data_IF_631597032771
#
_entry.id   IF_631597032771
#
_cell.length_a   1.000
_cell.length_b   1.000
_cell.length_c   1.000
_cell.angle_alpha   90.00
_cell.angle_beta   90.00
_cell.angle_gamma   90.00
#
_symmetry.space_group_name_H-M   'P 1'
#
loop_
_entity.id
_entity.type
_entity.pdbx_description
1 polymer ?
#
# COMPACT_ATOMS: atom_id res chain seq x y z
N UNK A 1 23.11 -38.63 6.79
CA UNK A 1 22.99 -39.87 7.03
C UNK A 1 21.87 -40.02 7.65
N UNK A 2 20.76 -40.75 6.96
CA UNK A 2 19.79 -40.98 6.99
C UNK A 2 18.90 -40.06 5.76
N UNK A 3 18.56 -40.74 4.72
CA UNK A 3 17.87 -41.84 3.74
C UNK A 3 16.72 -40.20 3.24
N UNK A 4 16.53 -40.85 2.08
CA UNK A 4 15.12 -40.91 0.88
C UNK A 4 14.39 -41.40 1.36
N UNK A 5 13.36 -41.05 1.30
CA UNK A 5 11.79 -42.01 0.81
C UNK A 5 11.33 -40.91 -0.31
N UNK A 6 11.27 -41.16 -1.42
CA UNK A 6 9.71 -40.81 -2.61
C UNK A 6 8.88 -41.43 -2.04
N UNK A 7 7.62 -40.77 -2.21
CA UNK A 7 6.18 -40.96 -2.55
C UNK A 7 5.78 -40.13 -3.54
N UNK A 8 6.05 -40.83 -4.53
CA UNK A 8 4.85 -40.04 -5.78
C UNK A 8 3.46 -40.64 -5.54
N UNK A 9 2.95 -39.47 -4.89
CA UNK A 9 1.18 -39.70 -5.27
C UNK A 9 0.20 -38.77 -5.83
N UNK A 10 0.78 -39.37 -7.61
CA UNK A 10 -0.12 -39.20 -8.22
C UNK A 10 -1.50 -39.44 -8.02
N UNK A 11 -2.26 -38.15 -7.75
CA UNK A 11 -3.64 -38.07 -7.62
C UNK A 11 -4.24 -37.45 -8.92
N UNK A 12 -4.70 -38.32 -9.72
CA UNK A 12 -5.30 -37.99 -11.05
C UNK A 12 -6.37 -37.73 -10.36
N UNK A 13 -7.04 -36.79 -10.34
CA UNK A 13 -8.36 -35.98 -10.18
C UNK A 13 -9.13 -36.45 -11.69
N UNK A 14 -10.13 -36.92 -12.31
CA UNK A 14 -10.41 -37.02 -13.44
C UNK A 14 -11.51 -35.97 -12.71
N UNK A 15 -11.77 -35.08 -13.81
CA UNK A 15 -12.36 -34.27 -13.75
C UNK A 15 -12.97 -34.20 -15.10
N UNK A 16 -13.77 -35.19 -14.95
CA UNK A 16 -15.28 -35.90 -16.31
C UNK A 16 -16.45 -34.41 -16.10
N UNK A 17 -16.26 -32.99 -16.46
CA UNK A 17 -17.65 -32.61 -16.70
C UNK A 17 -17.34 -31.18 -17.38
N UNK A 18 -16.82 -31.12 -18.13
CA UNK A 18 -16.25 -29.69 -18.75
C UNK A 18 -16.24 -29.88 -20.78
N UNK A 19 -16.80 -30.50 -21.62
CA UNK A 19 -16.86 -31.13 -22.60
C UNK A 19 -17.28 -30.21 -23.80
N UNK A 20 -18.21 -28.84 -23.56
CA UNK A 20 -18.59 -28.18 -24.30
C UNK A 20 -18.46 -26.36 -24.89
N UNK A 21 -17.84 -25.95 -23.83
CA UNK A 21 -17.54 -24.84 -23.79
C UNK A 21 -16.32 -24.21 -23.84
N UNK A 22 -15.06 -25.34 -24.07
CA UNK A 22 -14.07 -25.09 -24.68
C UNK A 22 -13.36 -25.56 -25.99
N UNK A 23 -14.04 -25.88 -26.74
CA UNK A 23 -14.10 -26.67 -28.19
C UNK A 23 -14.28 -25.06 -29.17
N UNK A 24 -15.13 -23.85 -28.52
CA UNK A 24 -14.96 -22.86 -29.41
C UNK A 24 -14.09 -22.11 -29.60
N UNK A 25 -13.40 -21.84 -28.29
CA UNK A 25 -11.91 -21.13 -28.08
C UNK A 25 -10.95 -21.57 -28.96
N UNK A 26 -10.69 -20.80 -30.19
CA UNK A 26 -9.84 -21.64 -30.86
C UNK A 26 -7.90 -21.16 -30.32
N UNK A 27 -8.27 -20.59 -29.21
CA UNK A 27 -6.97 -19.58 -28.52
C UNK A 27 -6.53 -20.57 -27.66
N UNK A 28 -7.08 -22.01 -26.81
CA UNK A 28 -7.36 -22.79 -25.82
C UNK A 28 -6.02 -23.59 -26.43
N UNK A 29 -6.23 -24.22 -26.86
CA UNK A 29 -4.79 -25.25 -26.72
C UNK A 29 -3.56 -23.99 -27.51
N UNK A 30 -3.60 -23.61 -28.32
CA UNK A 30 -1.75 -22.71 -28.72
C UNK A 30 -1.56 -21.96 -27.39
N UNK A 31 -2.45 -21.30 -26.34
CA UNK A 31 -2.21 -20.39 -25.25
C UNK A 31 -1.82 -20.94 -24.08
N UNK A 32 -2.62 -22.30 -23.91
CA UNK A 32 -2.62 -23.33 -22.72
C UNK A 32 -1.03 -24.09 -22.51
N UNK A 33 -0.19 -24.25 -24.34
CA UNK A 33 0.79 -24.99 -24.51
C UNK A 33 1.71 -23.89 -24.31
N UNK A 34 1.46 -22.37 -24.48
CA UNK A 34 2.83 -21.60 -24.42
C UNK A 34 2.86 -21.53 -23.11
N UNK A 35 1.86 -21.57 -22.37
CA UNK A 35 1.97 -20.81 -20.63
C UNK A 35 2.61 -22.56 -20.09
N UNK A 36 2.40 -23.52 -20.50
CA UNK A 36 2.98 -24.78 -19.66
C UNK A 36 4.70 -24.90 -20.32
N UNK A 37 4.44 -24.49 -21.68
CA UNK A 37 6.50 -24.49 -22.17
C UNK A 37 7.08 -23.03 -21.20
N UNK A 38 6.21 -22.74 -20.24
CA UNK A 38 6.76 -21.02 -20.27
C UNK A 38 7.31 -20.09 -21.37
N UNK A 39 6.73 -20.21 -22.44
CA UNK A 39 7.10 -19.58 -23.91
C UNK A 39 5.96 -17.91 -23.31
N UNK A 40 6.99 -17.57 -22.67
CA UNK A 40 6.48 -15.93 -22.18
C UNK A 40 5.88 -14.79 -23.43
N UNK A 41 6.67 -14.99 -24.21
CA UNK A 41 6.39 -14.11 -25.77
C UNK A 41 5.13 -14.76 -26.43
N UNK A 42 5.58 -15.81 -26.83
CA UNK A 42 4.29 -16.30 -27.28
C UNK A 42 2.75 -16.51 -26.49
N UNK A 43 2.90 -16.82 -25.24
CA UNK A 43 1.83 -16.22 -24.19
C UNK A 43 1.32 -14.68 -24.18
N UNK A 44 2.30 -14.31 -24.44
CA UNK A 44 1.15 -12.84 -24.33
C UNK A 44 0.76 -12.40 -25.69
N UNK A 45 1.38 -12.75 -26.93
CA UNK A 45 0.59 -12.56 -28.09
C UNK A 45 -0.26 -13.20 -28.89
N UNK A 46 -0.61 -14.01 -27.79
CA UNK A 46 -2.12 -14.85 -27.66
C UNK A 46 -2.81 -14.17 -26.97
N UNK A 47 -2.71 -13.71 -25.57
CA UNK A 47 -3.78 -13.16 -24.65
C UNK A 47 -4.49 -12.08 -25.17
N UNK A 48 -3.93 -11.16 -25.97
CA UNK A 48 -4.50 -10.03 -26.86
C UNK A 48 -5.77 -10.71 -27.23
N UNK A 49 -5.82 -11.69 -28.50
CA UNK A 49 -6.64 -12.44 -29.25
C UNK A 49 -7.32 -13.44 -28.38
N UNK A 50 -6.97 -13.78 -27.52
CA UNK A 50 -7.88 -15.26 -26.42
C UNK A 50 -8.81 -13.57 -25.26
N UNK A 51 -8.19 -12.47 -25.06
CA UNK A 51 -9.01 -11.60 -24.35
C UNK A 51 -10.64 -11.19 -25.14
N UNK A 52 -10.24 -11.08 -26.18
CA UNK A 52 -11.40 -10.30 -27.07
C UNK A 52 -11.99 -11.43 -27.52
N UNK A 53 -11.79 -12.93 -27.46
CA UNK A 53 -12.55 -13.95 -28.43
C UNK A 53 -14.07 -14.10 -27.19
N UNK A 54 -15.14 -14.11 -27.55
CA UNK A 54 -16.03 -14.14 -26.59
C UNK A 54 -16.20 -15.60 -26.01
N UNK A 55 -15.74 -16.53 -26.87
CA UNK A 55 -15.74 -18.18 -27.36
C UNK A 55 -14.83 -19.10 -25.86
N UNK A 56 -13.41 -18.01 -25.68
CA UNK A 56 -13.00 -18.01 -23.88
C UNK A 56 -13.39 -17.27 -22.89
N UNK A 57 -13.27 -18.27 -21.58
CA UNK A 57 -14.47 -18.55 -20.81
C UNK A 57 -13.38 -17.17 -20.24
N UNK A 58 -13.91 -16.39 -18.85
CA UNK A 58 -13.51 -16.14 -18.16
C UNK A 58 -12.20 -16.57 -17.23
N UNK A 59 -12.57 -17.99 -16.89
CA UNK A 59 -11.69 -18.61 -16.09
C UNK A 59 -10.39 -19.08 -17.22
N UNK A 60 -10.12 -19.09 -17.71
CA UNK A 60 -9.18 -19.20 -19.25
C UNK A 60 -8.32 -17.61 -19.19
N UNK A 61 -9.23 -16.75 -19.34
CA UNK A 61 -8.72 -15.49 -19.60
C UNK A 61 -8.01 -14.41 -18.05
N UNK A 62 -8.85 -14.76 -16.92
CA UNK A 62 -7.89 -14.92 -15.72
C UNK A 62 -6.63 -15.60 -15.40
N UNK A 63 -6.68 -17.11 -15.68
CA UNK A 63 -5.99 -17.98 -15.53
C UNK A 63 -4.01 -17.48 -16.53
N UNK A 64 -4.42 -16.88 -17.53
CA UNK A 64 -3.75 -16.62 -18.59
C UNK A 64 -2.97 -15.26 -17.83
N UNK A 65 -4.29 -14.23 -17.49
CA UNK A 65 -3.64 -12.56 -16.90
C UNK A 65 -2.48 -13.11 -15.71
N UNK A 66 -3.20 -14.09 -14.96
CA UNK A 66 -2.00 -14.46 -13.48
C UNK A 66 -0.81 -14.92 -13.95
N UNK A 67 -1.06 -15.80 -15.17
CA UNK A 67 0.51 -16.20 -15.80
C UNK A 67 1.15 -14.73 -15.63
N UNK A 68 0.90 -13.92 -16.92
CA UNK A 68 1.43 -12.97 -17.60
C UNK A 68 1.84 -11.86 -16.25
N UNK A 69 1.12 -11.57 -15.38
CA UNK A 69 0.72 -10.49 -14.17
C UNK A 69 2.65 -11.20 -13.40
N UNK A 70 2.36 -12.72 -13.24
CA UNK A 70 3.60 -13.00 -12.15
C UNK A 70 5.20 -13.14 -13.24
N UNK A 71 4.99 -13.69 -14.51
CA UNK A 71 5.94 -13.43 -15.70
C UNK A 71 6.65 -11.83 -15.72
N UNK A 72 5.93 -11.12 -15.31
CA UNK A 72 6.51 -9.45 -15.44
C UNK A 72 6.78 -8.94 -14.54
N UNK A 73 6.31 -9.65 -13.53
CA UNK A 73 6.75 -9.00 -11.88
C UNK A 73 8.25 -10.12 -11.89
N UNK A 74 8.29 -11.37 -12.38
CA UNK A 74 9.74 -11.85 -12.13
C UNK A 74 10.73 -11.58 -12.58
N UNK A 75 10.73 -10.76 -14.09
CA UNK A 75 11.19 -10.23 -14.64
C UNK A 75 11.45 -8.65 -14.19
N UNK A 76 10.94 -7.89 -13.63
CA UNK A 76 10.95 -6.81 -13.00
C UNK A 76 11.96 -6.84 -11.71
N UNK A 77 11.78 -8.22 -11.18
CA UNK A 77 13.10 -8.01 -10.12
C UNK A 77 14.13 -8.55 -10.03
N UNK A 78 14.55 -9.17 -11.94
CA UNK A 78 15.75 -9.58 -12.60
C UNK A 78 16.12 -8.45 -12.91
N UNK A 79 15.89 -7.22 -14.12
CA UNK A 79 15.91 -6.51 -14.48
C UNK A 79 17.37 -6.03 -13.57
N UNK A 80 18.35 -5.32 -14.50
CA UNK A 80 19.82 -4.98 -14.17
C UNK A 80 19.59 -3.67 -14.09
N UNK A 81 18.42 -2.43 -14.87
CA UNK A 81 18.40 -1.21 -14.57
C UNK A 81 16.74 -1.12 -14.20
N UNK A 82 16.47 -0.02 -13.25
CA UNK A 82 15.43 0.51 -12.36
C UNK A 82 14.23 0.92 -12.96
N UNK A 83 14.50 1.22 -14.87
CA UNK A 83 13.51 1.69 -16.04
C UNK A 83 12.91 0.38 -16.62
N UNK A 84 13.78 -0.40 -17.05
CA UNK A 84 13.12 -1.80 -16.85
C UNK A 84 12.46 -2.78 -16.21
N UNK A 85 12.60 -2.49 -15.07
CA UNK A 85 11.61 -2.84 -14.02
C UNK A 85 10.86 -2.23 -13.50
N UNK A 86 10.47 -1.02 -13.68
CA UNK A 86 9.00 -0.01 -13.86
C UNK A 86 8.30 -0.87 -14.98
N UNK A 87 8.93 -0.62 -16.52
CA UNK A 87 7.84 -1.32 -17.16
C UNK A 87 7.87 -2.40 -17.38
N UNK A 88 8.31 -3.75 -16.23
CA UNK A 88 7.67 -4.82 -16.58
C UNK A 88 6.77 -4.71 -15.17
N UNK A 89 6.60 -4.12 -14.43
CA UNK A 89 5.82 -3.78 -13.21
C UNK A 89 4.79 -3.25 -14.07
N UNK A 90 4.66 -2.06 -14.69
CA UNK A 90 3.25 -1.49 -15.09
C UNK A 90 2.59 -2.55 -16.04
N UNK A 91 3.45 -3.35 -16.85
CA UNK A 91 2.86 -4.92 -17.89
C UNK A 91 2.08 -5.08 -16.96
N UNK A 92 3.08 -5.88 -15.78
CA UNK A 92 2.02 -7.11 -14.73
C UNK A 92 0.69 -6.56 -14.23
N UNK A 93 0.93 -5.49 -14.12
CA UNK A 93 -0.79 -4.35 -13.76
C UNK A 93 -1.66 -4.24 -14.82
N UNK A 94 -1.55 -4.23 -15.79
CA UNK A 94 -2.28 -4.33 -17.14
C UNK A 94 -3.29 -6.08 -17.44
N UNK A 95 -2.17 -7.11 -16.89
CA UNK A 95 -3.20 -8.13 -16.96
C UNK A 95 -3.68 -8.69 -15.08
N UNK A 96 -2.69 -8.44 -13.75
CA UNK A 96 -3.56 -8.11 -12.97
C UNK A 96 -2.87 -7.23 -11.94
N UNK A 97 -4.00 -6.07 -11.05
CA UNK A 97 -3.59 -5.66 -10.14
C UNK A 97 -2.86 -6.40 -9.00
N UNK A 98 -1.80 -6.39 -8.78
CA UNK A 98 -1.25 -7.05 -7.42
C UNK A 98 -0.69 -6.04 -6.04
N UNK A 99 -0.83 -6.24 -5.14
CA UNK A 99 -0.24 -5.68 -3.70
C UNK A 99 1.28 -5.63 -3.68
N UNK A 100 1.84 -6.19 -3.96
CA UNK A 100 3.55 -6.41 -4.11
C UNK A 100 4.09 -5.74 -5.30
N UNK A 101 2.72 -5.98 -6.66
CA UNK A 101 3.36 -5.13 -7.73
C UNK A 101 3.88 -3.47 -7.43
N UNK A 102 2.45 -3.15 -7.05
CA UNK A 102 2.31 -1.82 -6.20
C UNK A 102 3.55 -1.47 -5.40
N UNK A 103 4.08 -2.17 -4.63
CA UNK A 103 5.11 -2.09 -3.56
C UNK A 103 6.54 -1.57 -4.29
N UNK A 104 6.84 -2.81 -5.32
CA UNK A 104 7.74 -2.68 -5.80
C UNK A 104 7.85 -1.14 -6.67
N UNK A 105 6.59 -0.65 -7.46
CA UNK A 105 7.15 0.44 -8.03
C UNK A 105 7.21 1.56 -6.99
N UNK A 106 6.52 1.91 -5.75
CA UNK A 106 6.78 2.11 -4.66
C UNK A 106 7.85 2.29 -4.53
N UNK A 107 9.04 1.15 -4.51
CA UNK A 107 10.29 1.67 -4.24
C UNK A 107 10.85 2.16 -4.98
N UNK A 108 10.74 1.56 -6.75
CA UNK A 108 11.70 2.25 -7.33
C UNK A 108 11.44 3.75 -7.65
N UNK A 109 9.84 4.55 -7.37
CA UNK A 109 9.72 5.52 -6.74
C UNK A 109 10.44 6.48 -5.86
N UNK A 110 10.41 5.81 -4.87
CA UNK A 110 11.28 6.46 -3.72
C UNK A 110 13.12 6.08 -4.02
N UNK A 111 13.47 5.77 -4.57
CA UNK A 111 14.95 5.48 -4.36
C UNK A 111 15.11 6.69 -5.53
N UNK A 112 14.45 7.40 -6.32
CA UNK A 112 14.39 8.42 -6.89
C UNK A 112 14.37 9.64 -6.33
N UNK A 113 14.00 9.36 -5.10
CA UNK A 113 13.20 10.22 -4.41
C UNK A 113 11.56 10.95 -4.86
N UNK A 114 10.98 10.31 -5.77
CA UNK A 114 9.72 10.81 -6.41
C UNK A 114 8.80 9.97 -5.04
N UNK A 115 8.58 11.09 -3.91
CA UNK A 115 7.75 10.80 -2.87
C UNK A 115 5.85 10.57 -2.96
N UNK A 116 6.11 11.73 -4.17
CA UNK A 116 4.69 12.00 -4.86
C UNK A 116 4.01 10.73 -5.34
N UNK A 117 5.09 9.91 -6.56
CA UNK A 117 4.29 8.45 -6.91
C UNK A 117 4.78 7.61 -5.98
N UNK A 118 5.65 7.59 -5.41
CA UNK A 118 5.67 6.27 -4.03
C UNK A 118 4.99 6.61 -3.19
N UNK A 119 3.99 7.50 -3.02
CA UNK A 119 2.82 7.44 -2.08
C UNK A 119 1.58 7.22 -2.98
N UNK A 120 1.35 7.58 -4.00
CA UNK A 120 0.49 6.88 -5.12
C UNK A 120 0.20 5.67 -4.76
N UNK A 121 1.72 4.82 -5.26
CA UNK A 121 2.14 3.58 -5.79
C UNK A 121 1.63 2.40 -3.89
N UNK A 122 2.31 3.44 -2.94
CA UNK A 122 2.14 2.19 -1.48
C UNK A 122 0.59 2.41 -1.16
N UNK A 123 0.19 3.26 -1.45
CA UNK A 123 -1.25 3.46 -0.97
C UNK A 123 -2.19 2.47 -1.67
N UNK A 124 -2.06 2.53 -2.69
CA UNK A 124 -2.49 1.39 -4.30
C UNK A 124 -2.30 0.20 -3.96
N UNK A 125 -1.01 -0.31 -3.01
CA UNK A 125 -0.17 -0.98 -2.46
C UNK A 125 -1.40 -2.07 -1.01
N UNK A 126 -1.51 -0.82 -0.05
CA UNK A 126 -2.34 -0.88 0.94
C UNK A 126 -4.05 -1.08 0.07
N UNK A 127 -4.57 -0.80 -0.18
CA UNK A 127 -5.66 -0.38 -0.72
C UNK A 127 -5.89 -2.13 -1.46
N UNK A 128 -4.99 -2.69 -2.08
CA UNK A 128 -5.13 -4.04 -2.60
C UNK A 128 -4.77 -4.99 -1.70
N UNK A 129 -4.13 -4.95 -0.68
CA UNK A 129 -4.03 -5.54 1.03
C UNK A 129 -5.36 -5.60 1.73
N UNK A 130 -6.09 -4.60 2.08
CA UNK A 130 -7.63 -4.15 2.14
C UNK A 130 -8.44 -4.98 1.52
N UNK A 131 -8.86 -4.76 0.22
CA UNK A 131 -9.90 -5.28 -0.46
C UNK A 131 -9.43 -6.18 -1.78
N UNK A 132 -8.21 -6.66 -1.67
CA UNK A 132 -8.06 -7.14 -3.13
C UNK A 132 -7.87 -8.36 -2.60
N UNK A 133 -7.97 -9.60 -3.71
CA UNK A 133 -8.22 -10.88 -3.86
C UNK A 133 -7.56 -11.81 -2.56
N UNK A 134 -8.39 -12.45 -1.79
CA UNK A 134 -7.84 -13.24 -1.07
C UNK A 134 -6.97 -14.21 -1.36
N UNK A 135 -6.43 -15.01 -2.31
CA UNK A 135 -5.26 -15.28 -2.95
C UNK A 135 -3.74 -14.83 -3.05
N UNK A 136 -4.28 -13.59 -3.12
CA UNK A 136 -2.70 -12.87 -2.71
C UNK A 136 -2.78 -12.76 -1.59
N UNK A 137 -2.11 -13.50 -0.60
CA UNK A 137 -1.37 -13.78 0.13
C UNK A 137 -0.55 -12.95 0.62
N UNK A 138 -0.52 -12.28 2.03
CA UNK A 138 0.56 -11.19 2.47
C UNK A 138 0.46 -11.54 4.42
N UNK A 139 1.91 -11.86 4.73
CA UNK A 139 2.16 -12.18 6.15
C UNK A 139 1.63 -10.96 6.85
N UNK A 140 1.37 -10.90 7.85
CA UNK A 140 1.06 -9.43 9.18
C UNK A 140 2.34 -8.46 8.86
N UNK A 141 3.72 -9.46 8.83
CA UNK A 141 4.67 -8.41 8.50
C UNK A 141 4.71 -7.67 7.26
N UNK A 142 4.04 -8.28 6.06
CA UNK A 142 4.03 -7.62 4.50
C UNK A 142 3.08 -6.49 4.66
N UNK A 143 1.85 -6.52 5.70
CA UNK A 143 0.89 -5.31 5.68
C UNK A 143 1.41 -4.42 6.71
N UNK A 144 2.31 -4.64 7.47
CA UNK A 144 2.94 -3.62 8.46
C UNK A 144 3.71 -2.67 8.03
N UNK A 145 4.81 -3.80 7.18
CA UNK A 145 5.94 -2.86 6.41
C UNK A 145 5.33 -2.08 5.27
N UNK A 146 4.34 -2.53 4.42
CA UNK A 146 3.56 -1.73 3.25
C UNK A 146 3.01 -0.80 3.84
N UNK A 147 2.25 -0.45 5.13
CA UNK A 147 1.78 0.56 6.01
C UNK A 147 2.42 1.20 6.34
N UNK A 148 3.64 0.59 6.33
CA UNK A 148 4.71 2.20 7.25
C UNK A 148 5.38 2.69 6.28
N UNK A 149 5.71 1.73 4.99
CA UNK A 149 6.13 2.75 3.79
C UNK A 149 5.21 3.78 2.98
N UNK A 150 3.66 3.43 2.77
CA UNK A 150 2.88 4.24 2.82
C UNK A 150 3.06 5.40 3.19
N UNK A 151 3.09 5.31 5.10
CA UNK A 151 2.78 6.81 5.99
C UNK A 151 3.89 7.50 5.34
N UNK A 152 5.21 6.71 5.47
CA UNK A 152 6.58 7.41 5.11
C UNK A 152 6.28 8.28 3.94
N UNK A 153 6.07 7.40 2.89
CA UNK A 153 5.99 8.50 1.87
C UNK A 153 5.14 9.60 1.67
N UNK A 154 3.87 9.22 1.79
CA UNK A 154 2.87 10.36 2.10
C UNK A 154 3.54 11.33 2.76
N UNK A 155 4.23 10.97 4.02
CA UNK A 155 4.60 12.56 4.89
C UNK A 155 5.87 13.37 4.56
N UNK A 156 6.74 12.48 3.19
CA UNK A 156 7.65 13.15 2.14
C UNK A 156 7.47 13.93 1.76
N UNK A 157 5.92 13.19 0.42
CA UNK A 157 6.07 13.99 -0.69
C UNK A 157 5.25 15.14 -0.62
N UNK A 158 5.70 16.14 -1.59
CA UNK A 158 5.49 17.75 -1.53
C UNK A 158 4.11 17.98 -1.95
N UNK A 159 3.66 17.55 -3.27
CA UNK A 159 2.58 17.47 -4.10
C UNK A 159 1.35 17.23 -3.60
N UNK A 160 0.26 17.34 -3.87
CA UNK A 160 -0.89 16.65 -3.82
C UNK A 160 -0.63 15.35 -3.53
N UNK A 161 -1.59 14.60 -2.79
CA UNK A 161 -1.59 13.22 -3.22
C UNK A 161 -3.39 12.91 -3.06
N UNK A 162 -3.40 11.73 -3.90
CA UNK A 162 -5.06 11.67 -4.37
C UNK A 162 -5.05 10.46 -2.90
N UNK A 163 -5.88 10.48 -2.17
CA UNK A 163 -6.23 9.28 -1.21
C UNK A 163 -7.23 8.22 -2.17
N UNK A 164 -6.60 7.19 -2.47
CA UNK A 164 -7.29 6.24 -3.25
C UNK A 164 -8.27 5.70 -2.75
N UNK A 165 -9.53 4.95 -3.32
CA UNK A 165 -10.79 4.50 -2.61
C UNK A 165 -10.77 3.08 -2.49
N UNK A 166 -11.50 2.31 -1.61
CA UNK A 166 -11.51 1.13 -1.45
C UNK A 166 -12.47 0.69 -2.67
N UNK A 167 -13.08 -0.61 -2.51
CA UNK A 167 -14.06 -0.94 -3.24
C UNK A 167 -15.49 -0.75 -3.07
N UNK A 168 -15.90 -0.64 -1.84
CA UNK A 168 -17.12 0.53 -1.40
C UNK A 168 -17.06 1.95 -1.31
N UNK A 169 -15.69 2.37 -1.75
CA UNK A 169 -16.04 3.77 -2.31
C UNK A 169 -15.49 4.81 -1.17
N UNK A 170 -15.29 4.36 0.14
CA UNK A 170 -14.74 5.29 1.04
C UNK A 170 -13.03 5.60 1.12
N UNK A 171 -12.70 6.12 1.77
CA UNK A 171 -10.92 6.33 1.73
C UNK A 171 -10.10 5.51 1.86
N UNK A 172 -9.36 4.96 0.82
CA UNK A 172 -8.34 3.96 1.34
C UNK A 172 -6.93 4.24 1.72
N UNK A 173 -5.45 3.54 1.19
CA UNK A 173 -4.63 4.24 2.10
C UNK A 173 -4.56 3.93 3.07
N UNK A 174 -3.71 4.70 3.53
CA UNK A 174 -3.33 4.75 5.17
C UNK A 174 -4.28 5.03 6.33
N UNK A 175 -5.54 5.53 5.20
CA UNK A 175 -6.80 5.74 6.38
C UNK A 175 -7.98 4.47 5.81
N UNK A 176 -7.51 3.64 6.10
CA UNK A 176 -8.21 2.00 5.96
C UNK A 176 -8.18 1.58 7.45
N UNK A 177 -9.26 1.66 8.35
CA UNK A 177 -9.42 1.21 9.62
C UNK A 177 -9.13 -0.49 10.17
N UNK A 178 -8.92 -1.03 8.61
CA UNK A 178 -8.46 -2.77 9.41
C UNK A 178 -7.84 -3.09 8.01
N UNK A 179 -6.77 -4.05 7.89
CA UNK A 179 -6.58 -4.75 6.89
C UNK A 179 -6.30 -5.82 6.94
N UNK A 180 -7.38 -6.91 6.90
CA UNK A 180 -7.28 -8.20 6.92
C UNK A 180 -7.11 -8.97 8.08
N UNK A 181 -7.83 -8.49 8.63
CA UNK A 181 -7.83 -8.30 10.30
C UNK A 181 -6.53 -7.41 11.30
N UNK A 182 -5.11 -7.22 10.44
CA UNK A 182 -4.71 -6.22 10.92
C UNK A 182 -5.21 -4.71 11.40
N UNK A 183 -5.86 -4.82 12.92
CA UNK A 183 -6.70 -3.66 13.34
C UNK A 183 -5.11 -2.35 13.03
N UNK A 184 -5.28 -0.96 12.77
CA UNK A 184 -4.12 0.08 12.28
C UNK A 184 -4.23 0.38 14.14
N UNK A 185 -3.24 0.22 14.75
CA UNK A 185 -3.86 0.89 15.98
C UNK A 185 -3.08 2.73 16.21
N UNK A 186 -2.25 2.58 15.33
CA UNK A 186 -0.93 4.05 15.47
C UNK A 186 -1.03 3.86 13.98
N UNK A 187 -1.75 5.37 13.60
CA UNK A 187 -1.48 5.98 12.03
C UNK A 187 -1.10 7.27 12.29
N UNK A 188 0.64 7.28 12.05
CA UNK A 188 1.13 8.32 11.30
C UNK A 188 0.80 9.67 10.24
N UNK A 189 0.04 10.60 10.93
CA UNK A 189 -0.06 11.49 9.93
C UNK A 189 0.56 12.00 9.63
N UNK A 190 0.39 12.50 8.60
CA UNK A 190 1.74 13.49 7.84
C UNK A 190 0.62 15.08 7.90
N UNK A 191 0.43 15.75 9.45
CA UNK A 191 -0.55 16.69 9.63
C UNK A 191 1.05 17.82 9.80
N UNK A 192 1.22 18.36 8.67
CA UNK A 192 2.03 19.18 8.62
C UNK A 192 1.80 20.83 8.74
N UNK A 193 2.30 21.29 9.49
CA UNK A 193 2.40 22.63 9.84
C UNK A 193 3.36 23.73 9.38
N UNK A 194 2.99 25.06 9.36
CA UNK A 194 3.59 25.93 8.64
C UNK A 194 4.80 26.45 9.80
N UNK A 195 6.30 26.73 9.32
CA UNK A 195 7.07 26.85 9.69
C UNK A 195 7.14 27.69 11.16
N UNK A 196 7.43 27.28 12.50
CA UNK A 196 7.49 27.55 13.87
C UNK A 196 6.25 28.18 14.56
N UNK A 197 4.97 27.34 13.34
CA UNK A 197 3.52 27.89 13.76
C UNK A 197 2.76 26.20 14.05
N UNK A 198 1.97 26.58 14.89
CA UNK A 198 0.44 25.47 14.95
C UNK A 198 -0.52 25.93 13.41
N UNK A 199 -0.44 26.37 12.74
CA UNK A 199 -1.44 26.42 11.92
C UNK A 199 -0.97 25.28 11.24
N UNK A 200 -1.91 24.77 10.02
CA UNK A 200 -1.52 23.76 9.02
C UNK A 200 -1.38 24.81 7.57
N UNK A 201 -0.49 23.59 7.25
CA UNK A 201 -0.30 24.12 5.64
C UNK A 201 -1.69 23.45 4.77
N UNK A 202 -1.77 23.48 3.60
CA UNK A 202 -2.56 22.78 2.85
C UNK A 202 -2.60 21.44 2.82
N UNK A 203 -1.53 20.93 2.87
CA UNK A 203 -1.37 19.28 3.20
C UNK A 203 -2.20 19.23 4.48
N UNK A 204 -1.43 19.67 5.64
CA UNK A 204 -1.48 19.22 6.73
C UNK A 204 -3.40 19.25 7.14
N UNK A 205 -3.90 20.48 5.98
CA UNK A 205 -5.36 20.68 6.71
C UNK A 205 -5.90 19.63 6.07
N UNK A 206 -5.62 19.47 4.51
CA UNK A 206 -6.58 18.22 4.21
C UNK A 206 -6.39 16.62 4.59
N UNK A 207 -4.77 16.35 5.91
CA UNK A 207 -4.73 15.65 6.21
C UNK A 207 -5.95 15.63 7.59
N UNK A 208 -5.81 16.39 8.42
CA UNK A 208 -6.44 16.46 9.38
C UNK A 208 -8.44 16.70 9.21
N UNK A 209 -8.53 17.02 7.88
CA UNK A 209 -10.13 16.92 7.37
C UNK A 209 -10.35 15.38 6.89
N UNK A 210 -9.65 14.91 6.22
CA UNK A 210 -9.66 13.43 6.20
C UNK A 210 -9.66 12.61 7.56
N UNK A 211 -9.28 12.82 8.43
CA UNK A 211 -8.81 12.47 9.81
C UNK A 211 -10.32 12.56 10.48
N UNK A 212 -10.69 13.91 10.62
CA UNK A 212 -12.33 14.00 11.09
C UNK A 212 -13.19 13.17 10.24
N UNK A 213 -13.42 13.21 9.04
CA UNK A 213 -14.20 12.32 8.30
C UNK A 213 -14.08 11.04 8.74
N UNK A 214 -12.86 10.35 8.71
CA UNK A 214 -12.84 9.25 9.45
C UNK A 214 -13.07 8.93 10.39
N UNK A 215 -12.82 9.60 11.28
CA UNK A 215 -13.06 9.54 13.07
C UNK A 215 -15.02 9.33 13.00
N UNK A 216 -15.19 10.48 12.35
CA UNK A 216 -17.24 10.59 11.95
C UNK A 216 -17.87 8.83 11.35
N UNK A 217 -17.29 8.46 10.30
CA UNK A 217 -17.45 6.90 9.70
C UNK A 217 -17.38 6.30 10.85
N UNK A 218 -16.36 5.66 11.19
CA UNK A 218 -15.99 5.32 11.99
C UNK A 218 -16.68 4.68 13.38
N UNK A 219 -17.57 6.16 13.98
CA UNK A 219 -18.16 6.62 15.11
C UNK A 219 -17.11 6.15 16.33
N UNK A 220 -15.90 6.68 16.14
CA UNK A 220 -15.00 7.09 17.24
C UNK A 220 -15.91 7.38 18.16
N UNK A 221 -15.18 6.84 19.79
CA UNK A 221 -15.54 7.78 21.06
C UNK A 221 -14.23 8.19 21.43
N UNK A 222 -13.19 7.42 21.51
CA UNK A 222 -11.77 8.05 21.74
C UNK A 222 -10.89 7.93 20.70
N UNK A 223 -10.31 9.55 20.54
CA UNK A 223 -8.66 9.39 19.99
C UNK A 223 -7.49 9.43 20.87
N UNK A 224 -6.39 9.28 20.84
CA UNK A 224 -5.09 9.96 21.58
C UNK A 224 -4.54 10.48 20.19
N UNK A 225 -4.33 11.34 20.68
CA UNK A 225 -3.29 12.49 19.66
C UNK A 225 -1.61 12.72 20.53
N UNK A 226 -0.87 12.55 19.79
CA UNK A 226 0.33 12.29 20.33
C UNK A 226 1.23 12.97 19.64
N UNK A 227 2.13 13.53 20.07
CA UNK A 227 2.70 15.04 19.04
C UNK A 227 4.33 14.33 18.82
N UNK A 228 5.22 14.83 17.80
CA UNK A 228 6.37 14.82 18.26
C UNK A 228 7.48 15.87 17.26
N UNK A 229 8.62 16.09 17.51
CA UNK A 229 9.55 16.19 16.61
C UNK A 229 10.48 15.95 16.74
N UNK A 230 11.71 17.16 15.36
CA UNK A 230 12.87 15.81 14.94
C UNK A 230 13.45 16.58 16.46
N UNK A 231 15.06 16.09 16.52
CA UNK A 231 16.19 15.97 17.54
C UNK A 231 16.50 17.07 17.24
N UNK A 232 16.02 18.64 16.87
CA UNK A 232 16.49 19.34 16.55
C UNK A 232 15.89 20.55 17.63
N UNK A 233 17.17 21.30 18.45
CA UNK A 233 17.01 22.00 19.67
C UNK A 233 17.25 21.71 20.66
N UNK A 234 16.32 22.41 21.57
CA UNK A 234 16.25 22.59 23.32
C UNK A 234 15.07 21.22 23.63
N UNK A 235 15.15 20.68 24.23
CA UNK A 235 14.04 19.01 24.88
C UNK A 235 13.04 19.82 24.88
N UNK A 236 13.21 20.33 26.19
CA UNK A 236 12.02 21.28 26.80
C UNK A 236 11.39 22.32 25.60
N UNK A 237 11.61 22.50 25.10
CA UNK A 237 11.00 23.49 23.24
C UNK A 237 10.42 22.15 22.49
N UNK A 238 10.80 21.44 22.69
CA UNK A 238 10.63 20.07 21.74
C UNK A 238 9.30 19.47 22.24
N UNK A 239 9.30 19.42 23.60
CA UNK A 239 8.19 19.06 24.39
C UNK A 239 6.91 19.61 24.29
N UNK A 240 7.12 21.08 24.45
CA UNK A 240 5.98 22.14 24.44
C UNK A 240 5.46 22.15 22.93
N UNK A 241 6.32 22.22 22.08
CA UNK A 241 6.05 22.35 20.29
C UNK A 241 5.68 20.75 19.98
N UNK A 242 5.62 19.90 20.36
CA UNK A 242 5.09 18.25 20.05
C UNK A 242 3.65 18.87 21.00
N UNK A 243 3.77 19.31 22.18
CA UNK A 243 2.23 18.90 22.48
C UNK A 243 1.42 20.39 21.99
N UNK A 244 1.71 21.06 21.62
CA UNK A 244 1.38 22.60 20.87
C UNK A 244 0.79 22.09 19.43
N UNK A 245 1.21 21.16 18.68
CA UNK A 245 0.88 20.50 17.48
C UNK A 245 -0.49 19.54 17.73
N UNK A 246 -0.14 19.05 18.21
CA UNK A 246 -1.43 17.71 18.69
C UNK A 246 -2.86 18.35 19.46
N UNK A 247 -2.49 19.67 20.17
CA UNK A 247 -3.53 20.36 20.80
C UNK A 247 -4.23 21.24 19.26
N UNK A 248 -3.71 21.88 18.02
CA UNK A 248 -4.30 22.27 16.85
C UNK A 248 -4.58 21.31 16.08
N UNK A 249 -4.48 20.34 16.38
CA UNK A 249 -5.26 19.29 15.74
C UNK A 249 -6.63 18.77 16.66
N UNK A 250 -6.30 18.62 17.43
CA UNK A 250 -7.46 18.35 18.82
C UNK A 250 -8.61 19.48 18.45
N UNK A 251 -8.50 20.55 18.64
CA UNK A 251 -8.99 22.08 18.29
C UNK A 251 -10.00 21.98 16.66
N UNK A 252 -8.77 21.52 15.66
CA UNK A 252 -9.69 21.58 14.90
C UNK A 252 -10.59 20.25 14.57
N UNK A 253 -10.77 19.21 15.14
CA UNK A 253 -10.97 17.98 14.89
C UNK A 253 -12.86 18.18 15.43
N UNK A 254 -12.73 18.96 16.85
CA UNK A 254 -13.35 19.72 17.45
C UNK A 254 -14.59 20.53 16.58
N UNK A 255 -13.57 21.35 15.65
CA UNK A 255 -14.47 22.38 15.00
C UNK A 255 -14.91 21.67 13.63
N UNK A 256 -14.56 20.42 13.17
CA UNK A 256 -15.37 19.59 11.86
C UNK A 256 -16.39 18.87 12.84
N UNK A 257 -16.64 18.88 14.05
CA UNK A 257 -17.90 18.15 14.69
C UNK A 257 -17.39 16.56 15.40
N UNK A 258 -16.34 16.32 15.40
CA UNK A 258 -16.03 15.16 16.33
C UNK A 258 -16.62 15.48 18.12
N UNK A 259 -17.48 15.00 18.14
CA UNK A 259 -17.81 14.74 19.60
C UNK A 259 -17.39 13.93 20.36
N UNK A 260 -16.44 12.65 20.02
CA UNK A 260 -15.94 12.02 21.31
C UNK A 260 -14.66 12.97 22.05
N UNK A 261 -14.24 11.94 23.00
CA UNK A 261 -13.31 12.15 23.90
C UNK A 261 -11.51 12.18 23.25
N UNK A 262 -11.39 13.28 23.71
CA UNK A 262 -9.87 13.64 23.21
C UNK A 262 -8.94 13.57 23.64
N UNK A 263 -7.56 13.04 23.85
CA UNK A 263 -6.57 13.19 25.11
C UNK A 263 -5.44 13.54 24.31
N UNK A 264 -4.66 14.10 23.94
CA UNK A 264 -3.93 14.86 23.13
C UNK A 264 -2.10 15.12 24.52
N UNK A 265 -1.31 14.74 24.13
CA UNK A 265 0.21 14.29 25.03
C UNK A 265 1.24 14.94 23.07
N UNK A 266 2.19 15.67 24.33
CA UNK A 266 3.72 15.92 23.75
C UNK A 266 4.72 15.12 23.64
N UNK A 267 5.47 14.50 23.13
CA UNK A 267 6.42 13.55 23.29
C UNK A 267 7.90 14.02 23.12
N UNK A 268 8.00 15.62 22.44
CA UNK A 268 8.96 15.86 21.77
C UNK A 268 9.67 14.90 20.78
N UNK A 269 11.32 15.02 20.98
CA UNK A 269 11.94 14.06 20.01
C UNK A 269 12.19 12.73 20.32
N UNK A 270 11.32 12.53 21.81
CA UNK A 270 11.95 11.05 22.79
C UNK A 270 11.06 10.00 21.97
N UNK A 271 10.58 10.01 20.89
CA UNK A 271 9.61 8.81 20.68
C UNK A 271 10.09 8.90 19.07
N UNK A 272 11.30 8.92 18.18
CA UNK A 272 11.67 8.69 16.92
C UNK A 272 10.53 7.81 16.23
N UNK A 273 10.40 7.75 14.55
CA UNK A 273 9.45 7.21 14.51
C UNK A 273 10.21 5.41 13.45
N UNK A 274 9.86 4.64 13.15
CA UNK A 274 10.84 3.39 12.96
C UNK A 274 11.38 4.03 11.07
N UNK A 275 12.80 3.85 11.16
CA UNK A 275 12.75 3.89 9.79
C UNK A 275 12.86 2.85 9.24
N UNK A 276 12.64 3.57 7.88
CA UNK A 276 11.93 2.84 6.76
C UNK A 276 12.94 2.44 5.31
N UNK A 277 12.74 1.63 4.35
CA UNK A 277 13.70 1.82 3.51
C UNK A 277 15.22 1.80 3.56
N UNK A 278 15.94 1.26 4.51
CA UNK A 278 17.32 1.77 5.00
C UNK A 278 17.79 3.22 5.08
N UNK A 279 16.24 4.26 5.43
CA UNK A 279 16.57 5.57 5.71
C UNK A 279 17.92 5.73 6.97
N UNK A 280 18.34 7.08 6.29
CA UNK A 280 19.82 7.40 7.49
C UNK A 280 18.73 8.07 8.30
N UNK A 281 19.04 7.89 9.81
CA UNK A 281 18.16 8.44 10.71
C UNK A 281 18.56 10.02 11.09
N UNK A 282 19.65 10.42 10.36
CA UNK A 282 20.17 11.80 10.17
C UNK A 282 20.01 12.53 9.23
N UNK A 283 19.17 11.89 8.42
CA UNK A 283 18.85 12.76 6.90
C UNK A 283 17.64 13.43 7.55
N UNK A 284 17.75 14.59 6.73
CA UNK A 284 16.40 15.75 6.36
C UNK A 284 15.20 15.27 6.37
N UNK A 285 14.85 14.08 5.42
CA UNK A 285 14.11 12.92 5.22
C UNK A 285 13.83 12.45 6.62
N UNK A 286 14.49 11.62 7.34
CA UNK A 286 14.13 11.34 8.67
C UNK A 286 13.60 12.74 9.34
N UNK A 287 14.58 13.57 9.65
CA UNK A 287 14.00 14.84 10.17
C UNK A 287 12.35 15.31 10.22
N UNK A 288 11.92 14.84 9.05
CA UNK A 288 10.21 15.38 8.66
C UNK A 288 9.33 14.39 9.01
N UNK A 289 9.96 12.92 8.58
CA UNK A 289 8.74 12.04 9.40
C UNK A 289 8.60 11.88 10.73
N UNK A 290 9.98 12.50 11.49
CA UNK A 290 10.06 12.98 12.74
C UNK A 290 8.76 13.53 13.50
N UNK A 291 8.60 15.13 12.42
CA UNK A 291 7.67 16.08 12.26
C UNK A 291 6.32 15.50 12.60
N UNK A 292 5.38 14.70 13.54
CA UNK A 292 4.35 14.10 13.18
C UNK A 292 3.61 14.22 14.18
N UNK A 293 2.62 14.15 14.00
CA UNK A 293 1.50 13.65 14.50
C UNK A 293 0.70 12.41 14.44
N UNK A 294 0.34 11.56 15.42
CA UNK A 294 0.18 10.34 15.26
C UNK A 294 -1.29 10.45 16.37
N UNK A 295 -2.08 9.28 15.48
CA UNK A 295 -3.44 9.33 16.61
C UNK A 295 -3.53 7.31 17.15
N UNK A 296 -4.49 7.17 17.83
CA UNK A 296 -4.52 6.29 18.38
C UNK A 296 -6.42 5.83 18.62
N UNK A 297 -7.10 5.23 17.93
CA UNK A 297 -8.50 4.62 18.47
C UNK A 297 -8.81 4.32 19.61
N UNK A 298 -9.53 4.40 20.75
CA UNK A 298 -9.74 3.99 22.37
C UNK A 298 -10.93 3.57 22.33
#
# INVERSE_FOLDING_TARGET
>A
MLKSSLFASTAIVALSLAGAAWADCTEYDPFTAAVQNNAFEDATALYETLYLNPSCDTALRNWGARYLARENFIRGKKADDPAASEGYYEAALNYEEHWRTYAELGHLAWDRSDYNASAKYYQMSVNMLADGPAEHHATQEDIETVFDLASAAVALADGEIEVPKTRSGAPGGILVGSVRGFVVEEVSLPVTFLFGQTTFDEGGARFASLLADHLVEVGAKRVELSGHTDPIGDEDANMKLSLKRAKALEEFLVEQGFEGEISVQGFGETQPPQAVNGMDTDSQEFHRLSRRVVFKLG
#
